data_IF_150337949180
#
_entry.id   IF_150337949180
#
_cell.length_a   1.000
_cell.length_b   1.000
_cell.length_c   1.000
_cell.angle_alpha   90.00
_cell.angle_beta   90.00
_cell.angle_gamma   90.00
#
_symmetry.space_group_name_H-M   'P 1'
#
loop_
_entity.id
_entity.type
_entity.pdbx_description
1 polymer ?
#
# COMPACT_ATOMS: atom_id res chain seq x y z
N UNK A 1 62.57 27.43 43.60
CA UNK A 1 62.87 25.63 43.49
C UNK A 1 60.88 25.14 43.56
N UNK A 2 60.73 25.47 41.90
CA UNK A 2 59.71 25.01 41.16
C UNK A 2 59.77 23.41 41.06
N UNK A 3 58.69 22.70 41.59
CA UNK A 3 58.69 21.15 41.04
C UNK A 3 57.35 21.08 40.74
N UNK A 4 57.43 20.38 39.37
CA UNK A 4 56.72 19.89 38.39
C UNK A 4 55.66 18.83 38.72
N UNK A 5 54.49 18.28 39.00
CA UNK A 5 53.97 17.05 39.88
C UNK A 5 53.64 16.09 38.69
N UNK A 6 54.30 15.69 38.02
CA UNK A 6 53.25 14.90 36.27
C UNK A 6 52.26 14.18 36.68
N UNK A 7 50.87 14.60 35.74
CA UNK A 7 49.90 13.75 35.22
C UNK A 7 49.85 12.65 36.06
N UNK A 8 48.92 12.50 36.86
CA UNK A 8 48.03 11.05 37.26
C UNK A 8 47.12 10.90 36.10
N UNK A 9 47.57 9.78 35.17
CA UNK A 9 46.88 8.59 34.71
C UNK A 9 45.56 8.49 34.88
N UNK A 10 45.13 8.91 33.78
CA UNK A 10 43.61 8.66 32.95
C UNK A 10 43.39 7.05 33.62
N UNK A 11 42.08 7.46 34.23
CA UNK A 11 41.28 5.73 34.44
C UNK A 11 39.70 6.53 33.84
N UNK A 12 39.62 6.78 32.17
CA UNK A 12 38.26 6.51 31.66
C UNK A 12 38.22 5.27 32.19
N UNK A 13 36.77 4.97 32.92
CA UNK A 13 36.53 3.77 33.61
C UNK A 13 35.16 3.77 32.35
N UNK A 14 35.90 3.43 31.30
CA UNK A 14 35.39 2.43 30.08
C UNK A 14 34.50 1.74 30.69
N UNK A 15 33.80 1.65 31.19
CA UNK A 15 33.08 0.33 32.05
C UNK A 15 32.45 -0.24 30.42
N UNK A 16 33.00 -1.33 30.44
CA UNK A 16 32.55 -2.39 29.16
C UNK A 16 31.82 -2.73 29.66
N UNK A 17 30.78 -2.45 28.67
CA UNK A 17 29.30 -2.78 28.61
C UNK A 17 29.58 -4.16 28.17
N UNK A 18 29.50 -4.75 29.28
CA UNK A 18 29.55 -6.67 29.13
C UNK A 18 27.49 -6.65 29.25
N UNK A 19 27.09 -6.84 28.21
CA UNK A 19 25.48 -7.08 27.89
C UNK A 19 25.51 -8.10 28.54
N UNK A 20 25.10 -8.07 29.46
CA UNK A 20 24.67 -9.59 30.11
C UNK A 20 24.07 -10.54 29.31
N UNK A 21 24.08 -11.65 28.77
CA UNK A 21 23.09 -12.88 27.77
C UNK A 21 22.14 -12.55 28.51
N UNK A 22 21.19 -12.73 29.82
CA UNK A 22 20.46 -12.50 30.11
C UNK A 22 19.97 -11.17 29.84
N UNK A 23 19.76 -9.84 29.83
CA UNK A 23 18.84 -9.31 29.97
C UNK A 23 19.06 -8.61 28.12
N UNK A 24 20.15 -9.49 27.69
CA UNK A 24 19.62 -9.38 25.98
C UNK A 24 17.93 -10.67 25.31
N UNK A 25 18.17 -11.53 26.28
CA UNK A 25 17.47 -12.67 25.79
C UNK A 25 16.06 -11.83 26.56
N UNK A 26 16.12 -11.22 27.87
CA UNK A 26 14.82 -10.41 28.45
C UNK A 26 14.45 -9.36 27.21
N UNK A 27 15.08 -9.00 26.68
CA UNK A 27 15.22 -7.62 25.79
C UNK A 27 14.32 -8.41 24.24
N UNK A 28 14.69 -9.80 24.16
CA UNK A 28 14.52 -10.48 22.86
C UNK A 28 13.27 -11.01 23.50
N UNK A 29 12.46 -11.60 24.69
CA UNK A 29 11.64 -12.20 24.54
C UNK A 29 10.27 -10.78 25.05
N UNK A 30 10.31 -9.56 25.59
CA UNK A 30 9.77 -8.74 25.19
C UNK A 30 9.70 -7.91 23.98
N UNK A 31 10.76 -7.98 23.14
CA UNK A 31 10.34 -8.11 21.79
C UNK A 31 9.73 -8.94 21.00
N UNK A 32 9.69 -10.20 21.22
CA UNK A 32 8.38 -11.39 20.65
C UNK A 32 7.26 -10.98 20.67
N UNK A 33 6.30 -10.34 21.82
CA UNK A 33 5.21 -9.86 21.88
C UNK A 33 4.63 -9.25 21.27
N UNK A 34 5.26 -7.89 20.60
CA UNK A 34 4.64 -6.98 19.78
C UNK A 34 5.05 -7.47 18.30
N UNK A 35 5.96 -8.33 18.13
CA UNK A 35 6.75 -8.92 16.72
C UNK A 35 5.59 -9.84 16.38
N UNK A 36 4.78 -10.78 17.29
CA UNK A 36 4.01 -11.89 17.10
C UNK A 36 3.06 -11.23 16.88
N UNK A 37 2.47 -9.60 17.56
CA UNK A 37 0.74 -9.09 17.47
C UNK A 37 1.28 -8.32 16.05
N UNK A 38 2.17 -8.22 15.55
CA UNK A 38 2.10 -7.22 14.33
C UNK A 38 2.37 -8.23 13.15
N UNK A 39 2.82 -9.92 13.42
CA UNK A 39 2.63 -10.52 12.64
C UNK A 39 1.45 -10.90 12.30
N UNK A 40 0.45 -11.56 13.47
CA UNK A 40 -1.11 -11.68 13.51
C UNK A 40 -1.78 -10.97 12.80
N UNK A 41 -1.95 -9.61 12.94
CA UNK A 41 -2.37 -8.04 12.54
C UNK A 41 -1.96 -8.42 10.99
N UNK A 42 -0.57 -8.41 10.56
CA UNK A 42 -0.75 -8.45 9.02
C UNK A 42 -0.91 -9.68 8.63
N UNK A 43 -0.73 -10.95 9.25
CA UNK A 43 -1.08 -12.26 8.08
C UNK A 43 -2.63 -11.66 8.09
N UNK A 44 -3.39 -11.14 9.37
CA UNK A 44 -4.89 -11.36 9.16
C UNK A 44 -5.65 -10.03 7.68
N UNK A 45 -4.64 -9.04 8.06
CA UNK A 45 -4.93 -7.65 6.47
C UNK A 45 -4.53 -8.50 5.79
N UNK A 46 -3.62 -9.26 5.27
CA UNK A 46 -2.98 -9.92 3.74
C UNK A 46 -4.24 -10.69 3.87
N UNK A 47 -5.21 -11.60 4.53
CA UNK A 47 -6.58 -12.22 4.39
C UNK A 47 -7.63 -11.59 3.60
N UNK A 48 -7.34 -10.67 4.40
CA UNK A 48 -8.53 -10.03 4.29
C UNK A 48 -8.34 -8.85 3.22
N UNK A 49 -7.60 -8.44 2.48
CA UNK A 49 -7.21 -7.72 1.30
C UNK A 49 -7.06 -8.78 0.08
N UNK A 50 -6.84 -10.22 0.25
CA UNK A 50 -6.62 -11.29 -1.03
C UNK A 50 -8.03 -11.94 -1.46
N UNK A 51 -9.52 -11.60 -0.02
CA UNK A 51 -10.87 -11.58 -0.23
C UNK A 51 -11.26 -10.71 -0.87
N UNK A 52 -10.81 -9.73 -1.67
CA UNK A 52 -10.97 -8.80 -1.95
C UNK A 52 -12.01 -8.33 -1.47
N UNK A 53 -11.67 -7.69 0.08
CA UNK A 53 -12.67 -7.02 0.47
C UNK A 53 -12.04 -5.49 0.56
N UNK A 54 -10.60 -5.41 0.39
CA UNK A 54 -10.29 -4.10 0.04
C UNK A 54 -10.89 -3.22 -1.06
N UNK A 55 -11.41 -3.98 -2.00
CA UNK A 55 -12.24 -3.57 -3.38
C UNK A 55 -10.80 -3.80 -4.41
N UNK A 56 -11.43 -3.67 -5.61
CA UNK A 56 -10.40 -4.05 -6.72
C UNK A 56 -11.00 -2.19 -8.00
N UNK A 57 -10.05 -1.94 -8.60
CA UNK A 57 -10.51 -0.77 -9.16
C UNK A 57 -11.27 -1.07 -10.43
N UNK A 58 -11.89 -0.16 -10.81
CA UNK A 58 -13.15 -0.78 -12.02
C UNK A 58 -12.46 -1.42 -13.04
N UNK A 59 -13.14 -2.12 -13.49
CA UNK A 59 -12.44 -2.95 -14.67
C UNK A 59 -13.55 -2.29 -15.66
N UNK A 60 -13.56 -1.85 -16.72
CA UNK A 60 -14.36 -1.34 -17.82
C UNK A 60 -14.32 -2.25 -19.22
N UNK A 61 -15.28 -3.09 -19.94
CA UNK A 61 -15.04 -3.62 -21.42
C UNK A 61 -16.45 -3.03 -21.88
N UNK A 62 -16.03 -2.45 -23.07
CA UNK A 62 -17.10 -2.10 -23.98
C UNK A 62 -17.61 -2.74 -24.90
N UNK A 63 -18.97 -3.71 -25.34
CA UNK A 63 -18.87 -4.48 -26.21
C UNK A 63 -20.03 -4.26 -27.08
N UNK A 64 -20.09 -4.76 -28.34
CA UNK A 64 -21.38 -4.55 -29.12
C UNK A 64 -21.78 -3.24 -29.92
N UNK A 65 -20.45 -2.23 -29.90
CA UNK A 65 -21.12 -0.90 -30.46
C UNK A 65 -21.47 -1.23 -31.80
N UNK A 66 -23.05 -0.55 -31.75
CA UNK A 66 -23.51 0.18 -33.01
C UNK A 66 -24.50 1.36 -33.44
N UNK A 67 -24.40 1.62 -34.35
CA UNK A 67 -24.51 3.36 -34.52
C UNK A 67 -26.48 2.66 -35.65
N UNK A 68 -27.19 3.88 -34.97
CA UNK A 68 -28.05 3.93 -36.48
C UNK A 68 -27.37 4.31 -37.73
N UNK A 69 -28.15 4.31 -38.72
CA UNK A 69 -27.68 5.67 -39.64
C UNK A 69 -28.54 6.25 -39.50
N UNK A 70 -28.32 7.60 -39.57
CA UNK A 70 -29.46 8.79 -40.08
C UNK A 70 -30.43 8.53 -41.50
N UNK A 71 -31.19 8.04 -41.48
CA UNK A 71 -32.73 8.05 -42.22
C UNK A 71 -33.27 9.47 -42.60
N UNK A 72 -33.59 9.85 -43.59
CA UNK A 72 -34.47 10.96 -44.57
C UNK A 72 -33.29 11.87 -43.76
N UNK A 73 -33.92 13.17 -43.74
CA UNK A 73 -33.32 14.59 -43.30
C UNK A 73 -32.96 14.44 -41.53
N UNK A 74 -33.39 13.22 -41.18
CA UNK A 74 -33.16 13.65 -39.65
C UNK A 74 -31.49 13.43 -39.48
N UNK A 75 -30.96 14.67 -38.90
CA UNK A 75 -29.32 14.20 -38.41
C UNK A 75 -28.63 13.89 -37.14
N UNK A 76 -29.51 13.59 -36.35
CA UNK A 76 -29.33 13.00 -35.14
C UNK A 76 -29.46 11.50 -34.94
N UNK A 77 -28.62 10.54 -34.63
CA UNK A 77 -28.26 9.55 -34.60
C UNK A 77 -28.20 8.70 -33.06
N UNK A 78 -28.37 7.73 -32.96
CA UNK A 78 -28.63 6.65 -31.44
C UNK A 78 -27.14 5.75 -31.70
N UNK A 79 -26.41 6.14 -30.64
CA UNK A 79 -25.06 4.86 -30.53
C UNK A 79 -25.39 3.84 -29.38
N UNK A 80 -25.57 2.34 -29.71
CA UNK A 80 -25.40 1.33 -28.76
C UNK A 80 -24.35 0.56 -28.69
N UNK A 81 -24.35 0.22 -27.32
CA UNK A 81 -22.99 -0.28 -26.69
C UNK A 81 -22.97 -0.90 -25.25
N UNK A 82 -23.04 -1.69 -25.22
CA UNK A 82 -23.22 -2.46 -24.00
C UNK A 82 -21.56 -2.06 -23.11
N UNK A 83 -21.72 -1.50 -21.99
CA UNK A 83 -20.88 -1.53 -20.73
C UNK A 83 -20.75 -2.39 -19.78
N UNK A 84 -19.96 -3.01 -19.03
CA UNK A 84 -19.87 -3.81 -18.07
C UNK A 84 -18.44 -3.11 -17.18
N UNK A 85 -18.83 -3.16 -16.29
CA UNK A 85 -17.83 -2.90 -14.89
C UNK A 85 -17.58 -4.40 -14.00
N UNK A 86 -16.46 -5.02 -14.40
CA UNK A 86 -16.29 -6.16 -13.63
C UNK A 86 -15.49 -5.92 -12.68
N UNK A 87 -15.25 -4.89 -12.00
CA UNK A 87 -14.31 -4.29 -11.11
C UNK A 87 -14.94 -4.40 -9.80
N UNK A 88 -14.65 -4.28 -8.27
CA UNK A 88 -15.16 -3.95 -7.27
C UNK A 88 -15.14 -2.24 -7.05
N UNK A 89 -15.33 -1.20 -7.86
CA UNK A 89 -15.38 -0.33 -7.45
C UNK A 89 -16.31 0.46 -8.72
N UNK A 90 -17.08 1.76 -7.98
CA UNK A 90 -18.12 2.12 -8.86
C UNK A 90 -17.19 3.10 -10.10
N UNK A 91 -18.14 3.30 -11.20
CA UNK A 91 -16.84 4.30 -12.41
C UNK A 91 -18.49 4.76 -13.14
N UNK A 92 -17.96 6.16 -13.96
CA UNK A 92 -19.02 7.39 -15.13
C UNK A 92 -18.90 6.92 -15.95
N UNK A 93 -19.70 6.76 -16.55
CA UNK A 93 -19.59 7.62 -18.45
C UNK A 93 -19.97 9.01 -18.45
N UNK A 94 -18.48 9.59 -18.49
CA UNK A 94 -19.03 11.22 -18.93
C UNK A 94 -18.68 12.00 -19.84
N UNK A 95 -18.41 10.84 -20.93
CA UNK A 95 -18.17 11.73 -22.25
C UNK A 95 -18.33 10.21 -23.39
N UNK A 96 -19.07 10.54 -24.80
CA UNK A 96 -18.68 10.54 -25.74
C UNK A 96 -17.93 11.02 -27.22
N UNK A 97 -17.11 10.19 -27.67
CA UNK A 97 -16.68 11.34 -28.48
C UNK A 97 -17.04 9.95 -29.91
N UNK A 98 -17.05 11.08 -31.50
CA UNK A 98 -17.27 10.11 -32.57
C UNK A 98 -16.30 11.08 -33.51
N UNK A 99 -15.96 10.46 -34.13
CA UNK A 99 -14.80 11.15 -35.20
C UNK A 99 -15.34 11.64 -36.47
N UNK A 100 -16.92 10.67 -36.60
CA UNK A 100 -17.88 10.65 -37.73
C UNK A 100 -18.10 12.46 -37.87
N UNK A 101 -17.75 13.43 -39.31
CA UNK A 101 -18.13 14.25 -39.44
C UNK A 101 -19.16 14.57 -40.44
#
# INVERSE_FOLDING_TARGET
>A
MITPTPTAERTAVTGAWRPNRRRVADGLLAALAPIAASAVALGGLTTWVNLGNAGSPPRIAVTGGRVFLPYGDVRDTAAFFRITNTGGADDRLLKVTSSAT
#
